data_IF_976431512038
#
_entry.id   IF_976431512038
#
_cell.length_a   1.000
_cell.length_b   1.000
_cell.length_c   1.000
_cell.angle_alpha   90.00
_cell.angle_beta   90.00
_cell.angle_gamma   90.00
#
_symmetry.space_group_name_H-M   'P 1'
#
loop_
_entity.id
_entity.type
_entity.pdbx_description
1 polymer ?
#
# COMPACT_ATOMS: atom_id res chain seq x y z
N UNK A 1 16.01 -0.14 -15.92
CA UNK A 1 16.28 -0.36 -16.77
C UNK A 1 15.07 -0.60 -18.11
N UNK A 2 14.55 0.26 -19.12
CA UNK A 2 13.21 0.02 -19.56
C UNK A 2 13.46 -0.69 -20.55
N UNK A 3 12.68 -2.16 -20.61
CA UNK A 3 12.43 -3.24 -21.46
C UNK A 3 11.25 -2.38 -22.30
N UNK A 4 11.45 -2.10 -23.36
CA UNK A 4 10.55 -1.90 -24.54
C UNK A 4 10.55 -3.05 -25.45
N UNK A 5 9.52 -3.57 -25.58
CA UNK A 5 9.04 -4.71 -26.20
C UNK A 5 7.94 -4.12 -28.17
N UNK A 6 8.43 -4.42 -29.10
CA UNK A 6 8.02 -3.38 -30.27
C UNK A 6 6.71 -4.56 -30.52
N UNK A 7 5.16 -4.65 -30.80
CA UNK A 7 4.36 -5.63 -31.05
C UNK A 7 3.74 -5.14 -32.46
N UNK A 8 4.00 -6.01 -33.53
CA UNK A 8 3.80 -5.68 -34.87
C UNK A 8 3.98 -3.75 -35.08
N UNK A 9 3.10 -4.03 -36.47
CA UNK A 9 3.58 -2.55 -37.06
C UNK A 9 3.11 -1.51 -36.60
N UNK A 10 2.55 -1.74 -35.30
CA UNK A 10 1.73 -0.65 -34.37
C UNK A 10 2.39 -0.34 -33.37
N UNK A 11 3.37 0.48 -33.20
CA UNK A 11 3.47 1.31 -31.48
C UNK A 11 4.33 0.69 -30.35
N UNK A 12 4.89 1.02 -29.71
CA UNK A 12 5.84 1.25 -28.75
C UNK A 12 4.72 0.85 -27.20
N UNK A 13 4.92 -0.93 -26.79
CA UNK A 13 4.09 -0.76 -25.89
C UNK A 13 5.16 -0.38 -24.79
N UNK A 14 4.47 0.55 -23.92
CA UNK A 14 4.77 1.06 -22.90
C UNK A 14 4.31 -0.12 -22.04
N UNK A 15 5.36 -1.00 -20.93
CA UNK A 15 5.39 -1.35 -20.01
C UNK A 15 5.04 -0.82 -18.60
N UNK A 16 3.70 -1.29 -17.74
CA UNK A 16 3.62 -0.63 -16.66
C UNK A 16 4.74 -0.65 -15.55
N UNK A 17 4.76 0.30 -15.30
CA UNK A 17 5.91 0.80 -14.10
C UNK A 17 4.97 0.30 -12.71
N UNK A 18 5.83 -0.61 -11.78
CA UNK A 18 5.38 -0.50 -10.27
C UNK A 18 6.49 -0.14 -9.56
N UNK A 19 6.18 0.98 -9.21
CA UNK A 19 7.20 1.88 -7.61
C UNK A 19 6.76 1.21 -6.68
N UNK A 20 7.71 0.37 -5.74
CA UNK A 20 7.12 0.19 -4.03
C UNK A 20 7.44 1.53 -3.53
N UNK A 21 6.39 1.76 -2.68
CA UNK A 21 6.32 2.75 -1.95
C UNK A 21 6.30 2.97 -0.67
N UNK A 22 5.63 1.94 0.06
CA UNK A 22 5.88 1.70 1.96
C UNK A 22 5.31 0.52 2.36
N UNK A 23 6.11 -0.34 3.13
CA UNK A 23 5.45 -1.41 3.63
C UNK A 23 4.61 -0.66 5.24
N UNK A 24 3.30 -1.03 5.00
CA UNK A 24 1.97 -0.79 6.17
C UNK A 24 2.18 -2.04 7.40
N UNK A 25 2.47 -1.34 8.54
CA UNK A 25 1.78 -2.51 9.74
C UNK A 25 0.28 -1.92 10.30
N UNK A 26 -0.14 -2.50 10.99
CA UNK A 26 -0.58 -2.14 11.93
C UNK A 26 -0.49 -2.10 13.59
N UNK A 27 -1.23 -1.17 14.06
CA UNK A 27 -0.91 -0.45 15.61
C UNK A 27 -1.93 -0.20 16.48
N UNK A 28 -1.85 -0.98 17.42
CA UNK A 28 -2.91 -0.66 18.72
C UNK A 28 -3.53 0.33 18.85
N UNK A 29 -2.10 1.23 19.07
CA UNK A 29 -2.17 2.57 19.40
C UNK A 29 -1.38 3.49 18.62
N UNK A 30 -1.90 4.47 17.42
CA UNK A 30 -1.07 5.09 16.88
C UNK A 30 -0.42 6.08 17.58
N UNK A 31 -0.12 6.73 18.86
CA UNK A 31 0.35 7.97 19.53
C UNK A 31 1.57 7.13 20.11
N UNK A 32 1.08 6.19 20.40
CA UNK A 32 2.24 5.58 21.60
C UNK A 32 3.55 4.67 20.10
N UNK A 33 2.35 4.09 19.65
CA UNK A 33 3.72 3.72 18.05
C UNK A 33 4.42 4.67 17.33
N UNK A 34 3.87 6.16 17.34
CA UNK A 34 4.64 7.09 16.80
C UNK A 34 5.58 7.21 18.00
N UNK A 35 5.20 7.35 18.59
CA UNK A 35 6.37 8.14 20.02
C UNK A 35 7.73 7.11 19.77
N UNK A 36 7.37 5.65 19.65
CA UNK A 36 8.10 4.49 19.85
C UNK A 36 9.34 4.86 18.80
N UNK A 37 8.95 4.68 17.58
CA UNK A 37 9.37 4.60 15.94
C UNK A 37 10.28 6.39 15.92
N UNK A 38 10.01 7.38 16.52
CA UNK A 38 10.33 8.49 16.39
C UNK A 38 11.84 8.68 18.15
N UNK A 39 11.60 8.19 18.75
CA UNK A 39 12.62 7.86 20.06
C UNK A 39 13.02 7.22 19.76
N UNK A 40 13.17 5.55 19.19
CA UNK A 40 13.82 4.56 19.41
C UNK A 40 14.76 4.69 18.04
N UNK A 41 14.54 4.82 16.96
CA UNK A 41 15.04 4.67 16.03
C UNK A 41 15.23 6.32 15.24
N UNK A 42 14.75 7.08 15.64
CA UNK A 42 15.38 8.42 15.12
C UNK A 42 14.60 8.87 13.75
N UNK A 43 13.45 8.45 13.06
CA UNK A 43 12.58 8.55 12.18
C UNK A 43 11.67 9.41 12.30
N UNK A 44 11.19 10.08 11.53
CA UNK A 44 10.54 11.47 10.67
C UNK A 44 9.31 11.22 10.50
N UNK A 45 8.07 11.56 10.45
CA UNK A 45 6.91 11.98 10.31
C UNK A 45 7.08 12.63 8.65
N UNK A 46 6.99 12.14 7.62
CA UNK A 46 7.04 12.32 5.85
C UNK A 46 5.43 12.87 5.86
N UNK A 47 4.36 12.18 5.97
CA UNK A 47 3.08 12.12 5.69
C UNK A 47 2.26 11.55 6.64
N UNK A 48 0.73 12.20 6.94
CA UNK A 48 0.07 11.56 7.43
C UNK A 48 -1.47 11.67 6.98
N UNK A 49 -2.31 10.95 7.90
CA UNK A 49 -3.80 11.54 6.85
C UNK A 49 -4.93 10.57 7.79
N UNK A 50 -6.28 11.06 7.61
CA UNK A 50 -7.56 10.07 8.03
C UNK A 50 -8.23 9.74 6.67
N UNK A 51 -8.68 8.59 6.69
CA UNK A 51 -9.18 7.58 5.36
C UNK A 51 -10.57 8.08 5.82
N UNK A 52 -11.25 7.77 5.02
CA UNK A 52 -12.90 8.17 4.75
C UNK A 52 -13.51 6.80 5.76
N UNK A 53 -13.25 5.63 5.68
CA UNK A 53 -13.74 4.66 6.88
C UNK A 53 -13.34 5.00 8.37
N UNK A 54 -12.39 6.19 8.60
CA UNK A 54 -11.84 6.06 9.34
C UNK A 54 -10.86 6.15 10.03
N UNK A 55 -10.00 4.74 9.13
CA UNK A 55 -8.61 4.56 9.46
C UNK A 55 -7.47 5.92 9.55
N UNK A 56 -6.65 5.95 10.17
CA UNK A 56 -5.66 6.53 10.41
C UNK A 56 -4.08 6.55 9.75
N UNK A 57 -3.17 6.88 8.94
CA UNK A 57 -2.19 6.48 8.77
C UNK A 57 -0.85 7.37 8.96
N UNK A 58 0.56 7.03 9.29
CA UNK A 58 1.69 7.52 9.44
C UNK A 58 2.50 7.45 8.37
N UNK A 59 3.15 7.91 7.77
CA UNK A 59 4.48 7.57 7.20
C UNK A 59 5.65 7.98 7.71
N UNK A 60 6.49 7.54 7.71
CA UNK A 60 7.84 7.19 8.65
C UNK A 60 9.17 7.32 7.58
N UNK A 61 10.08 7.81 7.98
CA UNK A 61 11.14 7.56 6.89
C UNK A 61 12.30 7.79 8.11
N UNK A 62 13.64 6.73 8.10
CA UNK A 62 14.67 6.83 8.79
C UNK A 62 15.99 7.52 8.37
N UNK A 63 16.60 8.27 8.87
CA UNK A 63 17.80 8.98 8.28
C UNK A 63 18.34 8.26 7.07
N UNK A 64 18.52 8.86 6.40
CA UNK A 64 19.52 8.62 5.14
C UNK A 64 18.51 7.64 4.26
N UNK A 65 17.31 7.02 4.60
CA UNK A 65 16.98 6.05 3.88
C UNK A 65 14.99 7.14 3.10
N UNK A 66 15.07 6.50 1.92
CA UNK A 66 13.98 6.86 0.92
C UNK A 66 12.77 5.60 1.68
N UNK A 67 12.88 4.40 2.52
CA UNK A 67 12.32 3.55 2.62
C UNK A 67 11.39 3.92 3.48
N UNK A 68 9.63 3.67 3.03
CA UNK A 68 8.79 4.32 4.79
C UNK A 68 8.45 3.45 5.06
N UNK A 69 8.19 3.46 6.06
CA UNK A 69 7.16 3.02 7.08
C UNK A 69 5.97 3.38 7.59
N UNK A 70 4.78 2.96 7.42
CA UNK A 70 3.60 2.90 7.38
C UNK A 70 3.03 2.40 9.11
N UNK A 71 2.29 3.66 9.34
CA UNK A 71 1.40 3.12 10.61
C UNK A 71 0.21 2.88 10.93
N UNK A 72 -0.67 2.05 10.64
CA UNK A 72 -1.60 2.07 10.07
C UNK A 72 -2.87 1.67 11.33
N UNK A 73 -3.49 2.46 11.93
CA UNK A 73 -4.45 2.09 12.71
C UNK A 73 -6.22 2.12 12.11
N UNK A 74 -7.20 1.25 12.59
CA UNK A 74 -8.15 1.61 12.34
C UNK A 74 -9.63 0.99 13.83
N UNK A 75 -10.80 1.76 13.17
CA UNK A 75 -11.80 1.87 14.35
C UNK A 75 -12.19 0.72 14.52
N UNK A 76 -12.64 -0.15 15.35
CA UNK A 76 -13.57 -1.09 15.35
C UNK A 76 -15.01 -0.81 14.27
N UNK A 77 -15.01 -2.25 13.73
CA UNK A 77 -15.87 -1.67 12.64
C UNK A 77 -16.06 -1.50 11.21
N UNK A 78 -14.83 -0.52 11.16
CA UNK A 78 -14.29 -0.24 10.17
C UNK A 78 -13.85 -1.52 9.13
N UNK A 79 -14.21 -1.71 7.35
CA UNK A 79 -13.87 -2.69 6.56
C UNK A 79 -12.46 -3.18 6.78
N UNK A 80 -11.54 -2.45 7.30
CA UNK A 80 -9.87 -3.14 6.86
C UNK A 80 -9.37 -2.98 8.93
N UNK A 81 -10.50 -3.17 9.69
CA UNK A 81 -10.68 -3.40 11.01
C UNK A 81 -9.94 -5.61 10.90
N UNK A 82 -9.38 -5.75 12.13
CA UNK A 82 -9.50 -7.02 12.29
C UNK A 82 -8.78 -7.18 13.55
N UNK A 83 -8.85 -7.89 14.69
CA UNK A 83 -8.40 -8.11 16.00
C UNK A 83 -7.19 -8.21 15.63
N UNK A 84 -6.45 -7.46 16.72
CA UNK A 84 -4.36 -7.80 16.61
C UNK A 84 -4.22 -8.92 16.82
N UNK A 85 -2.96 -9.32 16.52
CA UNK A 85 -2.95 -10.73 16.63
C UNK A 85 -1.51 -10.30 16.61
N UNK A 86 -0.61 -10.98 17.85
CA UNK A 86 0.93 -10.77 17.63
C UNK A 86 1.78 -11.43 16.62
N UNK A 87 2.12 -11.11 15.59
CA UNK A 87 2.65 -11.85 14.56
C UNK A 87 2.14 -11.22 13.21
N UNK A 88 0.59 -10.54 12.90
CA UNK A 88 0.36 -10.57 11.97
C UNK A 88 0.21 -8.60 11.94
N UNK A 89 1.26 -8.36 12.05
CA UNK A 89 1.59 -6.54 12.49
C UNK A 89 1.18 -6.32 10.57
N UNK A 90 1.85 -6.71 9.98
CA UNK A 90 1.73 -6.33 8.59
C UNK A 90 0.49 -6.19 7.70
N UNK A 91 -0.16 -4.89 7.73
CA UNK A 91 -1.43 -4.49 6.94
C UNK A 91 -0.91 -4.78 5.29
N UNK A 92 -0.02 -4.34 4.97
CA UNK A 92 -0.39 -3.90 3.33
C UNK A 92 1.39 -3.53 2.97
N UNK A 93 1.20 -3.73 1.53
CA UNK A 93 3.04 -3.54 0.70
C UNK A 93 1.95 -2.15 -0.45
N UNK A 94 2.57 -1.50 -1.08
CA UNK A 94 2.02 -0.22 -1.41
C UNK A 94 3.17 0.18 -2.63
N UNK A 95 2.17 -0.11 -4.11
CA UNK A 95 2.76 0.11 -5.45
C UNK A 95 2.17 1.33 -6.18
N UNK A 96 2.95 2.25 -6.25
CA UNK A 96 2.87 3.41 -6.68
C UNK A 96 2.59 3.21 -9.08
N UNK A 97 1.76 3.20 -9.08
CA UNK A 97 1.71 2.85 -10.72
C UNK A 97 0.96 4.03 -11.49
N UNK A 98 0.99 3.73 -12.59
CA UNK A 98 0.77 5.48 -13.41
C UNK A 98 -0.46 4.94 -13.50
N UNK A 99 -1.74 3.85 -13.97
CA UNK A 99 -2.84 3.89 -13.58
C UNK A 99 -3.60 2.38 -12.87
N UNK A 100 -4.00 2.87 -11.95
CA UNK A 100 -3.95 1.80 -10.20
C UNK A 100 -5.28 0.62 -11.02
N UNK A 101 -6.36 1.61 -11.94
CA UNK A 101 -7.52 0.62 -12.35
C UNK A 101 -6.63 -0.51 -13.26
N UNK A 102 -6.12 0.25 -14.82
CA UNK A 102 -4.96 -0.59 -15.50
C UNK A 102 -4.23 -1.70 -14.91
N UNK A 103 -3.69 -1.16 -14.09
CA UNK A 103 -2.83 -2.17 -12.85
C UNK A 103 -3.11 -3.40 -12.30
N UNK A 104 -4.57 -2.87 -11.77
CA UNK A 104 -5.54 -4.01 -11.07
C UNK A 104 -5.96 -4.65 -12.10
N UNK A 105 -6.42 -4.71 -13.11
CA UNK A 105 -6.52 -5.75 -14.69
C UNK A 105 -5.67 -6.65 -14.70
N UNK A 106 -4.16 -6.07 -15.08
CA UNK A 106 -3.14 -6.80 -15.02
C UNK A 106 -2.78 -7.82 -13.81
N UNK A 107 -2.62 -7.25 -13.19
CA UNK A 107 -2.41 -8.24 -11.86
C UNK A 107 -3.40 -9.38 -11.88
N UNK A 108 -4.66 -8.88 -12.08
CA UNK A 108 -5.38 -9.95 -12.00
C UNK A 108 -5.22 -11.30 -12.91
N UNK A 109 -4.76 -10.64 -14.36
CA UNK A 109 -4.90 -11.49 -15.73
C UNK A 109 -3.24 -12.32 -15.11
N UNK A 110 -1.94 -11.50 -14.65
CA UNK A 110 -0.85 -12.37 -13.97
C UNK A 110 -1.18 -13.04 -12.64
N UNK A 111 -2.29 -13.41 -11.94
CA UNK A 111 -2.52 -14.37 -11.14
C UNK A 111 -2.86 -13.61 -9.48
N UNK A 112 -2.51 -12.29 -9.59
CA UNK A 112 -3.02 -11.91 -7.87
C UNK A 112 -4.43 -12.15 -7.48
N UNK A 113 -4.82 -11.90 -6.72
CA UNK A 113 -6.19 -12.02 -6.29
C UNK A 113 -7.10 -10.83 -5.81
N UNK A 114 -8.26 -10.78 -6.02
CA UNK A 114 -9.30 -9.77 -6.31
C UNK A 114 -9.03 -9.44 -4.64
N UNK A 115 -9.08 -7.74 -3.86
CA UNK A 115 -9.23 -7.40 -2.73
C UNK A 115 -10.53 -6.32 -3.06
N UNK A 116 -9.71 -5.55 -3.16
CA UNK A 116 -10.84 -4.02 -3.31
C UNK A 116 -10.47 -4.03 -5.07
N UNK A 117 -11.39 -4.14 -5.57
CA UNK A 117 -11.73 -3.96 -7.20
C UNK A 117 -11.68 -2.04 -7.67
N UNK A 118 -11.24 -1.32 -8.55
CA UNK A 118 -11.53 0.21 -8.62
C UNK A 118 -13.08 0.50 -8.39
N UNK A 119 -13.93 -0.19 -9.26
CA UNK A 119 -15.52 0.07 -9.28
C UNK A 119 -16.24 0.14 -7.66
N UNK A 120 -15.53 -0.79 -6.78
CA UNK A 120 -15.91 -0.50 -4.99
C UNK A 120 -15.35 0.07 -4.50
N UNK A 121 -14.06 0.84 -4.89
CA UNK A 121 -13.18 1.92 -4.41
C UNK A 121 -14.10 3.19 -3.92
N UNK A 122 -14.24 3.32 -2.52
CA UNK A 122 -14.60 4.89 -2.30
C UNK A 122 -13.82 6.12 -2.28
N UNK A 123 -12.53 5.87 -2.58
CA UNK A 123 -11.73 6.83 -2.55
C UNK A 123 -10.23 6.24 -4.03
N UNK A 124 -9.12 6.74 -3.83
CA UNK A 124 -8.24 6.39 -4.52
C UNK A 124 -7.67 4.76 -4.23
N UNK A 125 -8.06 4.11 -2.78
CA UNK A 125 -7.83 2.73 -2.40
C UNK A 125 -8.38 1.20 -3.50
N UNK A 126 -7.12 1.22 -4.38
CA UNK A 126 -7.43 0.10 -4.88
C UNK A 126 -6.34 -1.03 -4.96
N UNK A 127 -7.12 -1.91 -4.37
CA UNK A 127 -6.29 -3.24 -3.64
C UNK A 127 -6.30 -4.66 -4.56
N UNK A 128 -4.82 -5.37 -4.46
CA UNK A 128 -4.88 -6.95 -4.52
C UNK A 128 -4.55 -7.59 -3.79
N UNK A 129 -4.45 -8.83 -3.83
CA UNK A 129 -3.35 -9.70 -2.85
C UNK A 129 -2.93 -10.83 -3.50
N UNK A 130 -1.73 -11.11 -2.92
CA UNK A 130 -0.83 -11.73 -3.25
C UNK A 130 -1.15 -12.98 -3.32
N UNK A 131 -0.78 -14.85 -3.70
CA UNK A 131 -0.71 -15.85 -3.60
C UNK A 131 -1.34 -16.37 -2.23
N UNK A 132 -1.00 -15.62 -1.21
CA UNK A 132 -0.75 -16.16 0.67
C UNK A 132 -1.72 -14.80 0.81
N UNK A 133 -2.31 -13.94 0.57
CA UNK A 133 -3.40 -13.23 0.75
C UNK A 133 -2.65 -11.87 1.26
N UNK A 134 -1.43 -11.71 1.10
CA UNK A 134 -1.19 -10.34 1.29
C UNK A 134 -1.62 -8.78 0.70
N UNK A 135 -2.30 -7.99 1.60
CA UNK A 135 -2.72 -7.14 0.57
C UNK A 135 -1.81 -5.92 -0.24
N UNK A 136 -2.09 -6.01 -1.25
CA UNK A 136 -0.95 -4.86 -1.73
C UNK A 136 -2.02 -3.81 -2.75
N UNK A 137 -1.76 -2.67 -2.47
CA UNK A 137 -2.30 -1.23 -2.74
C UNK A 137 -1.20 -0.68 -3.84
N UNK A 138 -2.69 -0.39 -4.52
CA UNK A 138 -1.86 0.60 -5.84
C UNK A 138 -2.10 1.94 -6.02
N UNK A 139 -1.76 2.39 -6.09
CA UNK A 139 -1.86 3.99 -6.17
C UNK A 139 -1.72 4.50 -7.31
N UNK A 140 -1.73 5.37 -7.94
CA UNK A 140 -1.88 6.44 -8.80
C UNK A 140 -2.15 7.95 -8.74
#
# INVERSE_FOLDING_TARGET
MTVATTYGRRGLMVLMKYRFYYTGIRVRNLTRSLAFYKKAFGMRVVNRGTMPHGGKYVQLEGAGSRQRLELNWYPPGSRFYSPYRKGEEIDHLAFVVDDAEKAYRELIRKGAKPALPPEKAEGTEVYVKDPDGIWIELLS
#
